data_IF_582904176803
#
_entry.id   IF_582904176803
#
_cell.length_a   1.000
_cell.length_b   1.000
_cell.length_c   1.000
_cell.angle_alpha   90.00
_cell.angle_beta   90.00
_cell.angle_gamma   90.00
#
_symmetry.space_group_name_H-M   'P 1'
#
loop_
_entity.id
_entity.type
_entity.pdbx_description
1 polymer ?
#
# COMPACT_ATOMS: atom_id res chain seq x y z
N UNK A 1 26.21 -3.80 -21.75
CA UNK A 1 25.85 -3.48 -19.98
C UNK A 1 24.81 -4.22 -18.99
N UNK A 2 24.99 -5.10 -17.91
CA UNK A 2 24.11 -5.27 -17.49
C UNK A 2 23.30 -4.41 -16.32
N UNK A 3 22.21 -4.40 -16.12
CA UNK A 3 21.26 -4.05 -15.51
C UNK A 3 21.48 -4.29 -13.92
N UNK A 4 21.66 -4.18 -12.83
CA UNK A 4 21.46 -4.71 -11.56
C UNK A 4 20.39 -3.66 -10.21
N UNK A 5 18.68 -4.65 -10.74
CA UNK A 5 17.74 -4.37 -9.84
C UNK A 5 18.16 -4.65 -8.53
N UNK A 6 18.21 -3.83 -7.92
CA UNK A 6 18.32 -3.38 -6.14
C UNK A 6 17.06 -3.52 -5.16
N UNK A 7 15.79 -4.24 -4.54
CA UNK A 7 15.03 -4.13 -4.48
C UNK A 7 15.01 -3.19 -2.74
N UNK A 8 14.48 -1.22 -2.39
CA UNK A 8 14.53 -1.13 -1.73
C UNK A 8 13.60 -1.47 -0.91
N UNK A 9 13.29 -0.65 0.31
CA UNK A 9 11.68 -0.42 1.38
C UNK A 9 10.63 -0.12 0.23
N UNK A 10 9.72 -0.78 0.53
CA UNK A 10 8.18 -0.83 0.03
C UNK A 10 6.93 0.45 1.03
N UNK A 11 5.97 0.64 0.42
CA UNK A 11 5.05 1.12 0.85
C UNK A 11 3.88 0.79 1.09
N UNK A 12 3.16 0.15 2.08
CA UNK A 12 2.01 -0.14 1.90
C UNK A 12 0.79 0.70 1.90
N UNK A 13 -0.25 1.17 0.87
CA UNK A 13 -1.14 2.10 0.96
C UNK A 13 -2.54 1.09 1.14
N UNK A 14 -3.01 1.89 1.60
CA UNK A 14 -4.87 1.71 1.93
C UNK A 14 -5.75 2.78 2.03
N UNK A 15 -6.57 2.74 1.09
CA UNK A 15 -7.72 3.25 1.02
C UNK A 15 -8.73 3.12 1.47
N UNK A 16 -9.60 3.71 2.05
CA UNK A 16 -10.85 3.57 2.76
C UNK A 16 -11.77 4.43 2.24
N UNK A 17 -12.86 4.55 2.36
CA UNK A 17 -14.19 5.51 2.21
C UNK A 17 -14.87 6.21 3.43
N UNK A 18 -14.37 7.27 3.83
CA UNK A 18 -14.79 7.76 5.01
C UNK A 18 -16.28 8.71 4.97
N UNK A 19 -16.83 8.34 3.27
CA UNK A 19 -18.55 9.42 3.96
C UNK A 19 -18.64 9.63 1.99
N UNK A 20 -19.44 10.32 2.14
CA UNK A 20 -19.91 11.64 0.63
C UNK A 20 -18.99 12.75 0.95
N UNK A 21 -18.79 13.34 -0.05
CA UNK A 21 -18.21 14.70 -0.05
C UNK A 21 -19.43 15.68 -0.20
N UNK A 22 -19.52 16.89 -0.18
CA UNK A 22 -20.93 18.01 -1.01
C UNK A 22 -21.19 18.00 -1.78
N UNK A 23 -20.60 17.11 -2.79
CA UNK A 23 -20.90 17.12 -3.94
C UNK A 23 -21.47 15.42 -4.43
N UNK A 24 -21.76 14.74 -3.21
CA UNK A 24 -22.04 13.50 -3.41
C UNK A 24 -21.28 12.27 -3.84
N UNK A 25 -19.71 12.41 -4.06
CA UNK A 25 -18.59 11.98 -4.20
C UNK A 25 -18.25 11.16 -3.03
N UNK A 26 -17.72 9.72 -3.15
CA UNK A 26 -16.99 9.10 -1.90
C UNK A 26 -15.93 9.79 -1.61
N UNK A 27 -15.38 9.58 -0.25
CA UNK A 27 -14.45 10.56 0.13
C UNK A 27 -13.50 9.62 0.66
N UNK A 28 -12.42 9.25 -0.03
CA UNK A 28 -11.29 8.44 0.05
C UNK A 28 -10.46 8.90 1.03
N UNK A 29 -9.95 8.19 1.74
CA UNK A 29 -8.81 8.40 2.93
C UNK A 29 -8.10 7.33 3.26
N UNK A 30 -7.03 7.98 2.18
CA UNK A 30 -5.54 7.02 2.32
C UNK A 30 -4.62 7.06 3.09
N UNK A 31 -4.24 5.69 3.60
CA UNK A 31 -3.33 5.37 4.82
C UNK A 31 -1.86 4.55 4.22
N UNK A 32 -0.50 5.97 4.87
CA UNK A 32 0.39 5.28 4.44
C UNK A 32 1.19 4.36 5.37
N UNK A 33 1.63 3.25 4.95
CA UNK A 33 3.22 2.47 6.21
C UNK A 33 4.31 2.17 5.12
N UNK A 34 5.12 3.51 5.83
CA UNK A 34 6.30 2.81 5.28
C UNK A 34 7.28 2.20 5.75
N UNK A 35 8.45 1.88 5.09
CA UNK A 35 9.05 0.81 5.35
C UNK A 35 8.99 -0.25 5.56
N UNK A 36 7.76 -0.99 4.91
CA UNK A 36 7.64 -2.77 4.56
C UNK A 36 8.96 -3.22 4.04
N UNK A 37 9.15 -4.23 4.18
CA UNK A 37 10.83 -4.88 3.61
C UNK A 37 9.96 -4.97 2.34
N UNK A 38 11.23 -4.48 1.59
CA UNK A 38 11.10 -5.53 0.40
C UNK A 38 10.68 -7.21 0.17
N UNK A 39 11.19 -7.73 1.08
CA UNK A 39 11.23 -9.50 0.79
C UNK A 39 10.15 -9.59 1.29
N UNK A 40 9.05 -9.21 2.10
CA UNK A 40 7.81 -9.44 2.57
C UNK A 40 6.49 -10.21 1.30
N UNK A 41 6.12 -11.42 1.28
CA UNK A 41 5.43 -11.52 0.52
C UNK A 41 3.85 -10.37 0.45
N UNK A 42 3.76 -10.71 -0.85
CA UNK A 42 2.08 -9.47 -0.90
C UNK A 42 1.55 -10.53 -0.68
N UNK A 43 1.09 -11.30 -0.28
CA UNK A 43 0.42 -12.46 0.60
C UNK A 43 0.09 -11.49 2.22
N UNK A 44 1.29 -11.64 3.05
CA UNK A 44 1.24 -11.26 4.04
C UNK A 44 1.30 -9.98 4.79
N UNK A 45 1.49 -8.85 3.18
CA UNK A 45 1.54 -8.06 3.91
C UNK A 45 -0.24 -7.43 3.70
N UNK A 46 -0.85 -7.96 2.42
CA UNK A 46 -2.41 -7.99 2.13
C UNK A 46 -3.03 -8.48 3.18
N UNK A 47 -2.49 -9.72 4.00
CA UNK A 47 -3.37 -10.04 5.41
C UNK A 47 -3.11 -9.11 6.58
N UNK A 48 -2.24 -8.71 6.59
CA UNK A 48 -1.81 -7.47 7.71
C UNK A 48 -3.15 -6.33 7.25
N UNK A 49 -2.61 -6.14 6.08
CA UNK A 49 -3.54 -4.95 5.91
C UNK A 49 -5.51 -4.96 6.22
N UNK A 50 -5.60 -6.10 5.90
CA UNK A 50 -6.81 -6.73 6.04
C UNK A 50 -7.16 -6.73 7.52
N UNK A 51 -6.24 -7.15 7.83
CA UNK A 51 -6.59 -7.62 10.02
C UNK A 51 -6.93 -6.73 10.31
N UNK A 52 -5.62 -5.47 9.75
CA UNK A 52 -5.84 -4.14 10.64
C UNK A 52 -7.07 -3.16 10.50
N UNK A 53 -7.66 -3.42 9.15
CA UNK A 53 -8.92 -2.67 9.02
C UNK A 53 -10.04 -3.43 8.61
N UNK A 54 -10.31 -4.78 9.17
CA UNK A 54 -10.88 -5.07 9.91
C UNK A 54 -11.51 -4.77 11.06
N UNK A 55 -10.66 -4.06 11.66
CA UNK A 55 -10.88 -3.51 13.24
C UNK A 55 -12.03 -2.07 12.99
N UNK A 56 -11.56 -1.90 11.73
CA UNK A 56 -12.31 0.10 11.47
C UNK A 56 -13.69 -0.54 10.63
N UNK A 57 -14.78 0.71 11.11
CA UNK A 57 -15.96 0.52 10.93
C UNK A 57 -15.82 1.10 9.03
N UNK A 58 -15.39 1.80 8.74
CA UNK A 58 -15.11 2.08 7.55
C UNK A 58 -14.52 1.01 6.27
N UNK A 59 -15.23 0.98 5.12
CA UNK A 59 -14.94 0.02 4.15
C UNK A 59 -13.85 0.22 3.68
N UNK A 60 -12.77 -0.90 3.37
CA UNK A 60 -11.65 -0.78 2.55
C UNK A 60 -11.56 -0.60 0.91
N UNK A 61 -11.63 0.49 0.05
CA UNK A 61 -11.90 0.55 -0.86
C UNK A 61 -10.80 -0.09 -1.52
N UNK A 62 -9.49 0.30 -1.35
CA UNK A 62 -8.31 -0.85 -2.31
C UNK A 62 -7.28 -0.50 -0.99
N UNK A 63 -6.85 -1.58 -1.03
CA UNK A 63 -4.93 -1.69 -1.09
C UNK A 63 -4.09 -2.47 -2.42
N UNK A 64 -2.84 -1.02 -1.79
CA UNK A 64 -1.81 -1.35 -2.93
C UNK A 64 -0.48 -1.26 -1.87
N UNK A 65 0.54 -2.42 -2.82
CA UNK A 65 1.63 -1.90 -2.10
C UNK A 65 3.07 -1.29 -3.49
N UNK A 66 3.50 -0.39 -2.69
CA UNK A 66 4.44 0.11 -3.74
C UNK A 66 5.87 0.23 -3.75
N UNK A 67 6.56 -0.40 -4.42
CA UNK A 67 7.82 -1.09 -4.72
C UNK A 67 8.66 -0.48 -5.08
N UNK A 68 9.76 -0.16 -4.47
CA UNK A 68 11.14 0.63 -4.82
C UNK A 68 11.75 -0.17 -5.52
N UNK A 69 12.43 0.25 -6.02
CA UNK A 69 13.93 -0.41 -6.77
C UNK A 69 14.53 0.42 -7.12
N UNK A 70 16.01 0.30 -6.88
CA UNK A 70 16.95 1.21 -7.82
C UNK A 70 17.86 0.35 -8.83
N UNK A 71 17.57 0.93 -10.26
CA UNK A 71 18.49 0.41 -11.27
C UNK A 71 19.64 1.35 -11.52
N UNK A 72 20.70 0.15 -11.31
CA UNK A 72 21.72 0.62 -11.67
C UNK A 72 22.80 -0.55 -12.43
N UNK A 73 23.70 0.43 -13.55
CA UNK A 73 24.37 0.32 -14.24
C UNK A 73 25.74 -0.60 -13.82
N UNK A 74 26.07 -1.99 -13.82
CA UNK A 74 27.40 -2.11 -14.00
C UNK A 74 28.70 -1.84 -14.74
#
# INVERSE_FOLDING_TARGET
MAVIATPLNSVLVVACEVGLDEHGLPKIRQRYFNNVRSNASDQDVYDVAVALYSLQEYPVYSIRRDNRIDLIEE
#
